data_IF_664920152435
#
_entry.id   IF_664920152435
#
_cell.length_a   1.000
_cell.length_b   1.000
_cell.length_c   1.000
_cell.angle_alpha   90.00
_cell.angle_beta   90.00
_cell.angle_gamma   90.00
#
_symmetry.space_group_name_H-M   'P 1'
#
loop_
_entity.id
_entity.type
_entity.pdbx_description
1 polymer ?
#
# COMPACT_ATOMS: atom_id res chain seq x y z
N UNK A 1 -10.71 15.38 -70.58
CA UNK A 1 -10.78 15.16 -68.79
C UNK A 1 -11.52 14.04 -68.15
N UNK A 2 -10.52 13.07 -67.26
CA UNK A 2 -11.00 11.91 -66.87
C UNK A 2 -11.71 12.42 -65.01
N UNK A 3 -13.21 11.71 -65.33
CA UNK A 3 -13.86 12.23 -64.09
C UNK A 3 -13.19 11.19 -62.84
N UNK A 4 -12.91 11.73 -61.96
CA UNK A 4 -12.32 11.32 -60.89
C UNK A 4 -13.57 10.16 -60.00
N UNK A 5 -13.34 8.83 -60.36
CA UNK A 5 -14.27 8.34 -59.56
C UNK A 5 -13.99 8.59 -57.92
N UNK A 6 -15.30 9.35 -57.51
CA UNK A 6 -15.22 9.73 -56.08
C UNK A 6 -16.69 8.81 -56.04
N UNK A 7 -15.33 7.30 -55.46
CA UNK A 7 -16.45 5.83 -54.78
C UNK A 7 -16.83 6.55 -53.38
N UNK A 8 -18.29 7.62 -53.26
CA UNK A 8 -18.91 7.61 -52.10
C UNK A 8 -19.15 6.18 -51.45
N UNK A 9 -18.26 6.09 -50.46
CA UNK A 9 -18.66 4.94 -50.11
C UNK A 9 -20.67 4.81 -49.43
N UNK A 10 -20.77 3.49 -49.82
CA UNK A 10 -22.25 3.10 -49.71
C UNK A 10 -23.18 3.84 -48.39
N UNK A 11 -23.95 4.65 -47.81
CA UNK A 11 -24.41 5.05 -46.71
C UNK A 11 -24.31 3.48 -45.55
N UNK A 12 -24.48 2.91 -46.03
CA UNK A 12 -24.68 1.58 -45.06
C UNK A 12 -23.44 0.99 -44.73
N UNK A 13 -22.53 0.82 -45.65
CA UNK A 13 -21.07 0.50 -45.40
C UNK A 13 -20.42 1.52 -44.82
N UNK A 14 -20.12 2.80 -44.69
CA UNK A 14 -19.83 3.66 -44.18
C UNK A 14 -20.48 3.96 -42.35
N UNK A 15 -21.56 3.24 -42.18
CA UNK A 15 -22.64 3.15 -40.89
C UNK A 15 -21.77 1.77 -40.45
N UNK A 16 -21.26 0.71 -40.81
CA UNK A 16 -20.67 -0.39 -40.43
C UNK A 16 -19.63 0.05 -40.09
N UNK A 17 -18.69 0.62 -40.67
CA UNK A 17 -17.28 1.17 -40.35
C UNK A 17 -17.19 2.01 -39.18
N UNK A 18 -17.87 2.97 -39.45
CA UNK A 18 -18.37 3.74 -38.04
C UNK A 18 -17.93 3.22 -36.34
N UNK A 19 -19.53 1.59 -36.67
CA UNK A 19 -19.85 1.24 -35.48
C UNK A 19 -18.93 0.54 -34.92
N UNK A 20 -18.51 -0.20 -36.19
CA UNK A 20 -16.87 -1.04 -35.67
C UNK A 20 -15.85 -0.43 -35.00
N UNK A 21 -15.36 0.70 -35.73
CA UNK A 21 -14.05 1.09 -34.81
C UNK A 21 -14.91 1.60 -33.58
N UNK A 22 -15.71 2.03 -33.40
CA UNK A 22 -16.54 2.60 -31.37
C UNK A 22 -16.73 1.03 -30.94
N UNK A 23 -17.34 0.04 -31.53
CA UNK A 23 -17.17 -1.18 -30.70
C UNK A 23 -15.67 -1.62 -30.65
N UNK A 24 -14.75 -1.70 -31.54
CA UNK A 24 -13.31 -1.92 -31.06
C UNK A 24 -12.58 -1.11 -29.97
N UNK A 25 -12.94 0.44 -29.85
CA UNK A 25 -12.45 1.50 -28.95
C UNK A 25 -13.35 1.46 -27.43
N UNK A 26 -14.41 1.13 -27.53
CA UNK A 26 -15.41 0.88 -26.47
C UNK A 26 -14.43 -0.57 -25.69
N UNK A 27 -14.77 -1.46 -26.48
CA UNK A 27 -14.09 -2.86 -26.02
C UNK A 27 -12.97 -2.76 -24.95
N UNK A 28 -11.69 -1.72 -25.67
CA UNK A 28 -10.33 -1.47 -25.31
C UNK A 28 -10.26 -1.10 -24.49
N UNK A 29 -11.11 0.42 -24.06
CA UNK A 29 -11.36 1.38 -22.72
C UNK A 29 -12.05 0.44 -21.84
N UNK A 30 -13.11 -0.07 -22.19
CA UNK A 30 -13.43 -0.90 -20.49
C UNK A 30 -12.51 -1.54 -20.55
N UNK A 31 -11.62 -2.61 -21.09
CA UNK A 31 -10.97 -3.42 -20.35
C UNK A 31 -10.01 -2.53 -19.46
N UNK A 32 -9.37 -2.16 -20.35
CA UNK A 32 -8.07 -0.82 -19.87
C UNK A 32 -9.02 -0.04 -18.09
N UNK A 33 -9.98 0.55 -18.24
CA UNK A 33 -10.92 1.09 -17.25
C UNK A 33 -11.43 -0.42 -15.97
N UNK A 34 -11.78 -1.67 -16.14
CA UNK A 34 -12.46 -2.32 -15.62
C UNK A 34 -10.68 -2.92 -14.92
N UNK A 35 -9.47 -3.15 -15.86
CA UNK A 35 -8.62 -3.91 -15.48
C UNK A 35 -7.22 -2.72 -14.43
N UNK A 36 -7.91 -1.73 -14.31
CA UNK A 36 -7.09 -0.03 -13.74
C UNK A 36 -7.76 -0.64 -12.23
N UNK A 37 -9.64 -0.76 -12.27
CA UNK A 37 -10.08 -0.34 -10.81
C UNK A 37 -9.47 -1.33 -9.91
N UNK A 38 -9.10 -2.54 -10.16
CA UNK A 38 -8.17 -3.66 -9.06
C UNK A 38 -7.34 -3.55 -8.37
N UNK A 39 -6.50 -2.50 -8.97
CA UNK A 39 -5.20 -2.33 -8.25
C UNK A 39 -5.07 -0.76 -7.61
N UNK A 40 -5.90 -0.12 -7.35
CA UNK A 40 -6.06 0.67 -6.14
C UNK A 40 -6.37 0.30 -4.47
N UNK A 41 -5.04 -0.51 -4.05
CA UNK A 41 -5.16 -1.13 -2.71
C UNK A 41 -5.03 0.59 -1.62
N UNK A 42 -6.08 0.03 -0.51
CA UNK A 42 -6.82 1.70 0.04
C UNK A 42 -5.36 1.62 0.98
N UNK A 43 -4.33 2.64 1.14
CA UNK A 43 -3.51 3.14 1.78
C UNK A 43 -4.12 3.64 3.10
N UNK A 44 -3.58 2.85 4.29
CA UNK A 44 -4.51 3.73 5.42
C UNK A 44 -3.08 4.19 6.40
N UNK A 45 -3.64 5.64 6.68
CA UNK A 45 -2.65 6.45 7.57
C UNK A 45 -3.04 6.33 9.06
N UNK A 46 -1.94 5.57 9.32
CA UNK A 46 -1.15 5.36 10.90
C UNK A 46 -0.09 6.30 11.21
N UNK A 47 -0.11 6.98 12.38
CA UNK A 47 1.09 7.32 13.25
C UNK A 47 2.17 5.84 14.08
N UNK A 48 3.02 5.76 14.24
CA UNK A 48 3.79 4.97 15.36
C UNK A 48 5.11 5.73 15.50
N UNK A 49 5.42 5.77 16.48
CA UNK A 49 6.80 6.04 16.49
C UNK A 49 7.68 5.55 17.04
N UNK A 50 9.37 5.55 17.00
CA UNK A 50 10.47 4.57 17.75
C UNK A 50 11.14 5.46 18.27
N UNK A 51 11.77 5.52 19.63
CA UNK A 51 12.63 6.36 20.58
C UNK A 51 13.17 5.26 21.11
N UNK A 52 14.93 5.19 20.89
CA UNK A 52 15.72 4.78 21.91
C UNK A 52 15.93 5.23 23.44
N UNK A 53 15.47 4.35 24.07
CA UNK A 53 15.68 4.63 25.94
C UNK A 53 16.83 4.02 26.51
N UNK A 54 18.22 4.44 26.43
CA UNK A 54 19.26 3.39 26.69
C UNK A 54 18.89 2.13 26.26
N UNK A 55 19.23 0.74 26.71
CA UNK A 55 19.39 -0.37 26.23
C UNK A 55 18.09 -0.81 25.47
N UNK A 56 16.70 0.12 25.68
CA UNK A 56 15.69 -0.50 25.10
C UNK A 56 15.24 0.29 24.34
N UNK A 57 14.23 -0.01 22.82
CA UNK A 57 13.76 0.72 22.23
C UNK A 57 12.30 0.56 22.47
N UNK A 58 11.66 1.71 22.89
CA UNK A 58 10.08 1.82 23.00
C UNK A 58 9.56 2.49 21.29
N UNK A 59 8.35 1.90 21.49
CA UNK A 59 7.41 1.98 19.95
C UNK A 59 6.30 2.33 20.61
N UNK A 60 5.66 3.79 19.96
CA UNK A 60 4.61 4.28 20.56
C UNK A 60 3.47 4.31 19.42
N UNK A 61 2.46 4.04 19.47
CA UNK A 61 0.98 4.37 18.40
C UNK A 61 0.76 5.69 18.49
N UNK A 62 1.17 6.63 18.23
CA UNK A 62 0.69 8.10 18.28
C UNK A 62 -1.27 8.32 17.74
N UNK A 63 -1.34 7.13 17.07
CA UNK A 63 -2.62 7.40 16.56
C UNK A 63 -3.07 7.43 14.79
N UNK A 64 -4.01 7.63 14.49
CA UNK A 64 -4.50 8.45 13.17
C UNK A 64 -5.70 7.64 13.04
N UNK A 65 -6.45 8.52 11.79
CA UNK A 65 -7.75 8.75 10.78
C UNK A 65 -8.14 7.10 11.07
N UNK A 66 -7.33 5.75 10.65
CA UNK A 66 -7.64 4.28 10.31
C UNK A 66 -6.87 3.58 11.55
N UNK A 67 -6.49 4.35 12.75
CA UNK A 67 -5.99 3.12 13.69
C UNK A 67 -7.18 2.27 13.93
N UNK A 68 -8.37 2.32 14.03
CA UNK A 68 -9.33 1.26 14.35
C UNK A 68 -9.47 0.30 13.20
N UNK A 69 -9.23 0.55 12.24
CA UNK A 69 -8.83 -0.38 11.39
C UNK A 69 -8.37 -1.76 11.37
N UNK A 70 -7.28 -1.37 12.31
CA UNK A 70 -5.80 -2.05 12.57
C UNK A 70 -6.44 -2.93 13.13
N UNK A 71 -5.79 -4.55 12.45
CA UNK A 71 -6.25 -5.63 13.44
C UNK A 71 -5.16 -5.65 14.45
N UNK A 72 -3.90 -5.85 14.07
CA UNK A 72 -2.67 -5.65 14.89
C UNK A 72 -1.58 -5.51 14.27
N UNK A 73 -0.38 -4.71 14.94
CA UNK A 73 0.92 -4.73 14.48
C UNK A 73 2.01 -5.80 14.86
N UNK A 74 2.73 -6.00 13.99
CA UNK A 74 3.88 -6.63 13.76
C UNK A 74 5.57 -5.67 13.48
N UNK A 75 5.98 -6.29 14.91
CA UNK A 75 7.48 -4.97 15.20
C UNK A 75 8.32 -5.65 15.09
N UNK A 76 9.23 -5.53 14.56
CA UNK A 76 10.87 -5.72 14.15
C UNK A 76 11.40 -4.94 14.47
N UNK A 77 12.52 -4.80 15.84
CA UNK A 77 13.91 -4.31 16.54
C UNK A 77 14.94 -5.49 15.86
N UNK A 78 15.40 -4.30 15.54
CA UNK A 78 16.99 -5.29 14.39
C UNK A 78 18.28 -4.03 15.67
N UNK A 79 19.18 -4.72 16.24
CA UNK A 79 20.14 -4.38 16.85
C UNK A 79 21.25 -3.98 15.72
N UNK A 80 22.42 -3.10 15.64
CA UNK A 80 23.39 -2.89 15.46
C UNK A 80 24.35 -4.10 14.80
N UNK A 81 24.49 -5.06 15.39
CA UNK A 81 24.83 -6.33 15.60
C UNK A 81 24.18 -7.03 14.52
N UNK A 82 22.98 -7.21 13.43
CA UNK A 82 22.53 -7.53 13.14
C UNK A 82 21.56 -8.57 13.46
N UNK A 83 21.18 -8.64 15.26
CA UNK A 83 20.57 -9.95 16.20
C UNK A 83 18.99 -9.06 15.84
N UNK A 84 18.41 -9.65 14.88
CA UNK A 84 16.90 -9.06 15.09
C UNK A 84 16.44 -10.11 16.00
N UNK A 85 15.51 -9.34 16.66
CA UNK A 85 14.51 -9.88 17.72
C UNK A 85 13.20 -9.66 16.92
N UNK A 86 12.95 -11.31 16.21
CA UNK A 86 11.54 -11.42 15.77
C UNK A 86 10.74 -12.18 16.69
N UNK A 87 10.94 -12.17 17.85
CA UNK A 87 9.90 -12.56 19.00
C UNK A 87 9.31 -11.30 19.78
N UNK A 88 8.78 -10.67 18.73
CA UNK A 88 7.05 -9.96 19.26
C UNK A 88 6.30 -9.53 17.79
N UNK A 89 6.25 -10.53 17.33
CA UNK A 89 4.50 -10.56 17.19
C UNK A 89 3.65 -10.35 18.41
N UNK A 90 3.44 -9.42 18.85
CA UNK A 90 2.53 -9.01 19.46
C UNK A 90 1.44 -8.79 18.60
N UNK A 91 0.60 -9.40 18.38
CA UNK A 91 -0.63 -9.32 17.98
C UNK A 91 -1.40 -8.53 19.19
N UNK A 92 -1.03 -7.50 19.46
CA UNK A 92 -1.64 -7.13 20.34
C UNK A 92 -3.02 -5.89 19.53
N UNK A 93 -4.40 -5.65 19.53
CA UNK A 93 -5.32 -4.91 19.09
C UNK A 93 -4.05 -3.46 19.40
N UNK A 94 -3.63 -2.65 18.32
CA UNK A 94 -3.23 -1.71 18.55
C UNK A 94 -4.36 -0.43 18.90
N UNK A 95 -4.37 0.48 20.13
CA UNK A 95 -5.10 1.64 20.20
C UNK A 95 -4.32 3.01 20.40
N UNK A 96 -4.81 3.93 20.25
CA UNK A 96 -4.21 4.84 20.29
C UNK A 96 -3.31 5.44 21.95
N UNK A 97 -1.94 5.33 21.74
CA UNK A 97 -1.57 5.34 23.34
C UNK A 97 -0.71 4.02 23.48
N UNK A 98 -0.84 3.13 22.79
CA UNK A 98 -0.44 1.52 22.91
C UNK A 98 1.24 1.86 23.00
N UNK A 99 1.86 1.49 23.64
CA UNK A 99 3.67 1.37 24.37
C UNK A 99 3.60 0.24 23.97
N UNK A 100 4.97 -0.38 22.90
CA UNK A 100 5.16 -1.46 22.93
C UNK A 100 7.05 -1.36 23.00
N UNK A 101 7.89 -2.10 23.79
CA UNK A 101 9.36 -1.94 24.22
C UNK A 101 10.18 -3.44 23.78
N UNK A 102 11.00 -2.86 23.19
CA UNK A 102 11.49 -4.08 22.14
C UNK A 102 13.00 -3.92 23.50
N UNK A 103 13.06 -5.06 24.17
CA UNK A 103 14.02 -4.84 25.25
C UNK A 103 15.54 -5.23 24.85
N UNK A 104 16.91 -5.23 25.55
CA UNK A 104 17.96 -5.17 25.09
C UNK A 104 18.48 -4.97 23.67
N UNK A 105 17.29 -4.39 23.05
CA UNK A 105 18.05 -3.83 21.41
C UNK A 105 18.16 -2.53 21.03
N UNK A 106 18.47 -1.34 21.88
CA UNK A 106 18.85 -0.19 22.18
C UNK A 106 21.09 -0.20 22.17
N UNK A 107 21.81 -0.63 21.21
CA UNK A 107 22.88 -0.29 20.87
C UNK A 107 23.68 0.96 21.42
N UNK A 108 24.71 1.30 20.90
CA UNK A 108 25.24 2.60 21.04
C UNK A 108 25.49 3.02 19.33
N UNK A 109 25.37 1.80 18.40
CA UNK A 109 25.18 2.16 17.30
C UNK A 109 23.88 2.48 16.49
N UNK A 110 23.68 2.25 15.39
CA UNK A 110 22.28 2.35 14.96
C UNK A 110 21.51 1.30 14.44
N UNK A 111 20.24 1.24 15.31
CA UNK A 111 19.35 0.40 15.72
C UNK A 111 18.04 0.33 14.70
N UNK A 112 17.69 -0.67 13.84
CA UNK A 112 16.39 -0.19 13.01
C UNK A 112 15.39 -0.92 13.25
N UNK A 113 14.34 -0.24 13.50
CA UNK A 113 12.88 -0.10 13.77
C UNK A 113 12.00 -0.59 12.47
N UNK A 114 11.19 -1.75 12.44
CA UNK A 114 9.96 -1.65 11.38
C UNK A 114 8.79 -1.85 12.10
N UNK A 115 7.78 -1.51 11.79
CA UNK A 115 6.52 -1.78 12.21
C UNK A 115 5.80 -1.55 10.53
N UNK A 116 5.29 -3.04 10.64
CA UNK A 116 3.80 -3.64 9.79
C UNK A 116 2.38 -3.89 10.37
N UNK A 117 1.52 -2.96 9.64
CA UNK A 117 0.00 -2.60 10.18
C UNK A 117 -0.63 -4.05 9.46
N UNK A 118 -1.69 -4.99 9.81
CA UNK A 118 -2.15 -5.58 9.28
C UNK A 118 -4.10 -4.83 9.74
N UNK A 119 -4.71 -4.73 8.47
CA UNK A 119 -5.79 -4.03 8.45
C UNK A 119 -6.93 -5.38 8.20
N UNK A 120 -8.38 -4.87 8.94
CA UNK A 120 -9.43 -5.83 8.42
C UNK A 120 -9.63 -6.53 7.22
N UNK A 121 -9.46 -5.38 6.56
CA UNK A 121 -9.34 -6.14 4.93
C UNK A 121 -8.28 -6.86 4.55
N UNK A 122 -7.59 -7.21 5.32
CA UNK A 122 -5.78 -7.87 4.97
C UNK A 122 -5.14 -7.16 4.32
N UNK A 123 -4.97 -6.10 4.09
CA UNK A 123 -4.13 -5.61 3.70
C UNK A 123 -3.02 -5.45 4.85
N UNK A 124 -1.54 -5.29 3.99
CA UNK A 124 -0.38 -5.26 5.14
C UNK A 124 0.19 -3.63 4.68
N UNK A 125 0.89 -2.87 5.27
CA UNK A 125 1.90 -1.40 5.15
C UNK A 125 2.64 -1.74 6.58
N UNK A 126 4.02 -1.48 5.80
CA UNK A 126 4.77 -0.74 6.70
C UNK A 126 4.67 0.53 6.91
N UNK A 127 4.21 0.78 8.12
CA UNK A 127 3.62 2.22 9.52
C UNK A 127 4.95 3.22 9.06
N UNK A 128 6.01 2.49 9.73
CA UNK A 128 7.03 3.08 10.29
C UNK A 128 8.38 1.80 9.61
N UNK A 129 9.04 2.41 9.43
CA UNK A 129 10.62 2.44 9.43
C UNK A 129 11.91 3.68 9.10
N UNK A 130 12.13 3.03 10.30
CA UNK A 130 13.28 3.83 10.52
C UNK A 130 14.54 3.52 11.65
N UNK A 131 15.74 4.34 12.05
CA UNK A 131 16.58 3.68 12.43
C UNK A 131 16.74 4.33 13.80
N UNK A 132 17.04 3.98 15.07
CA UNK A 132 17.45 5.00 16.17
C UNK A 132 18.69 4.90 16.92
#
# INVERSE_FOLDING_TARGET
MRRMDEKGVSPVIGVILMVAITVILAAVIASFVFGMGTSVKKTYNVAVTAQQSGSNIIITVAGGPDVSALSYLNITCIDSGGASDSLITQTATAWVGAVFTCVNKGTPGADRVIVVGHFADGTEQIILDTTV
#
